data_IF_383413730515
#
_entry.id   IF_383413730515
#
_cell.length_a   1.000
_cell.length_b   1.000
_cell.length_c   1.000
_cell.angle_alpha   90.00
_cell.angle_beta   90.00
_cell.angle_gamma   90.00
#
_symmetry.space_group_name_H-M   'P 1'
#
loop_
_entity.id
_entity.type
_entity.pdbx_description
1 polymer ?
#
# COMPACT_ATOMS: atom_id res chain seq x y z
N UNK A 1 2.57 3.40 12.64
CA UNK A 1 1.78 2.47 13.36
C UNK A 1 2.56 1.49 14.51
N UNK A 2 1.96 1.25 15.44
CA UNK A 2 2.60 0.23 15.98
C UNK A 2 2.23 -0.80 15.63
N UNK A 3 2.44 -2.18 15.25
CA UNK A 3 2.19 -3.70 14.27
C UNK A 3 1.39 -4.50 15.22
N UNK A 4 2.65 -5.02 16.14
CA UNK A 4 1.45 -5.57 17.74
C UNK A 4 2.25 -5.16 18.68
N UNK A 5 1.70 -3.58 19.13
CA UNK A 5 2.68 -3.64 20.65
C UNK A 5 2.66 -4.55 22.24
N UNK A 6 2.02 -5.27 22.10
CA UNK A 6 1.80 -6.20 22.96
C UNK A 6 2.94 -7.32 23.08
N UNK A 7 3.28 -7.47 21.87
CA UNK A 7 4.16 -8.57 21.64
C UNK A 7 5.53 -8.08 20.75
N UNK A 8 5.61 -7.00 19.93
CA UNK A 8 6.89 -6.74 18.79
C UNK A 8 6.97 -4.86 19.33
N UNK A 9 7.89 -4.48 19.09
CA UNK A 9 8.33 -3.19 18.89
C UNK A 9 8.81 -2.45 17.83
N UNK A 10 8.19 -3.05 16.75
CA UNK A 10 8.48 -2.73 15.27
C UNK A 10 7.27 -1.19 15.25
N UNK A 11 8.01 -0.85 15.05
CA UNK A 11 6.90 0.93 14.57
C UNK A 11 7.14 1.43 13.11
N UNK A 12 6.47 1.23 12.41
CA UNK A 12 5.73 1.06 10.90
C UNK A 12 5.76 2.85 10.69
N UNK A 13 6.62 3.48 9.50
CA UNK A 13 5.70 5.07 9.58
C UNK A 13 5.84 4.77 8.05
N UNK A 14 4.45 5.29 7.29
CA UNK A 14 3.57 5.61 6.39
C UNK A 14 4.02 6.83 5.46
N UNK A 15 3.87 6.48 4.10
CA UNK A 15 4.26 7.37 3.30
C UNK A 15 3.58 7.48 2.03
N UNK A 16 3.11 8.22 1.68
CA UNK A 16 2.24 8.40 0.54
C UNK A 16 3.36 8.94 -0.48
N UNK A 17 3.24 8.63 -1.47
CA UNK A 17 4.22 8.78 -2.80
C UNK A 17 3.64 8.99 -3.86
N UNK A 18 4.10 10.23 -4.87
CA UNK A 18 3.53 10.00 -5.82
C UNK A 18 4.07 8.85 -7.03
N UNK A 19 3.49 8.41 -7.91
CA UNK A 19 4.16 7.86 -8.77
C UNK A 19 3.35 7.71 -9.89
N UNK A 20 4.27 7.74 -11.27
CA UNK A 20 3.89 6.89 -12.77
C UNK A 20 3.69 4.89 -12.90
N UNK A 21 2.50 4.97 -12.43
CA UNK A 21 2.66 3.15 -12.54
C UNK A 21 2.07 2.70 -13.82
N UNK A 22 2.05 2.99 -15.04
CA UNK A 22 2.18 3.06 -16.09
C UNK A 22 3.51 1.98 -16.74
N UNK A 23 4.65 1.91 -16.10
CA UNK A 23 5.57 1.01 -16.47
C UNK A 23 5.35 -0.04 -15.61
N UNK A 24 5.01 -0.09 -14.11
CA UNK A 24 5.12 -0.87 -13.35
C UNK A 24 4.13 -2.60 -13.41
N UNK A 25 5.22 -3.37 -13.82
CA UNK A 25 4.88 -4.52 -14.38
C UNK A 25 6.05 -5.64 -14.16
N UNK A 26 5.49 -6.73 -13.95
CA UNK A 26 6.24 -8.05 -13.79
C UNK A 26 6.99 -8.86 -12.97
N UNK A 27 7.98 -9.26 -12.73
CA UNK A 27 8.16 -9.90 -11.33
C UNK A 27 9.55 -9.31 -10.81
N UNK A 28 9.67 -8.85 -9.78
CA UNK A 28 11.09 -8.18 -8.95
C UNK A 28 11.19 -8.60 -7.93
N UNK A 29 12.46 -8.67 -7.34
CA UNK A 29 13.56 -8.85 -6.58
C UNK A 29 14.73 -8.81 -6.62
N UNK A 30 15.64 -8.97 -5.75
CA UNK A 30 16.97 -9.19 -5.57
C UNK A 30 17.16 -10.41 -5.46
N UNK A 31 18.36 -11.77 -6.20
CA UNK A 31 18.53 -12.25 -5.93
C UNK A 31 19.07 -12.79 -4.66
N UNK A 32 19.86 -11.95 -3.74
CA UNK A 32 20.64 -11.66 -2.34
C UNK A 32 19.32 -11.70 -1.47
N UNK A 33 18.09 -10.94 -2.04
CA UNK A 33 17.14 -10.88 -0.89
C UNK A 33 16.11 -12.08 -0.63
N UNK A 34 15.98 -13.03 -1.42
CA UNK A 34 15.21 -14.25 -1.51
C UNK A 34 13.69 -13.95 -1.83
N UNK A 35 13.07 -12.57 -2.28
CA UNK A 35 12.24 -12.38 -2.33
C UNK A 35 11.70 -12.33 -3.70
N UNK A 36 10.46 -12.89 -4.06
CA UNK A 36 9.65 -12.97 -5.25
C UNK A 36 8.46 -12.17 -5.30
N UNK A 37 8.48 -10.74 -5.74
CA UNK A 37 7.04 -9.54 -5.56
C UNK A 37 6.85 -9.66 -7.10
N UNK A 38 5.23 -9.71 -7.21
CA UNK A 38 4.35 -9.78 -8.37
C UNK A 38 3.85 -8.16 -8.18
N UNK A 39 3.69 -7.43 -9.30
CA UNK A 39 3.20 -5.96 -9.14
C UNK A 39 2.02 -6.32 -9.68
N UNK A 40 0.89 -5.93 -8.99
CA UNK A 40 -0.52 -5.06 -9.32
C UNK A 40 -0.42 -3.87 -9.58
N UNK A 41 -1.14 -3.49 -10.81
CA UNK A 41 -1.58 -2.32 -11.09
C UNK A 41 -3.00 -2.29 -11.17
N UNK A 42 -3.76 -1.94 -9.92
CA UNK A 42 -5.30 -1.85 -10.11
C UNK A 42 -5.87 -0.18 -9.58
N UNK A 43 -6.83 0.08 -10.04
CA UNK A 43 -7.65 1.61 -10.12
C UNK A 43 -7.68 1.67 -8.17
N UNK A 44 -7.88 2.57 -7.61
CA UNK A 44 -7.89 2.82 -6.31
C UNK A 44 -9.32 2.42 -5.39
N UNK A 45 -10.02 2.57 -6.79
CA UNK A 45 -11.66 2.34 -6.01
C UNK A 45 -11.79 0.64 -6.22
N UNK A 46 -10.89 0.02 -7.28
CA UNK A 46 -10.77 -1.11 -6.73
C UNK A 46 -10.08 -1.72 -5.36
N UNK A 47 -9.04 -1.26 -5.27
CA UNK A 47 -8.00 -1.91 -4.12
C UNK A 47 -8.33 -1.15 -2.78
N UNK A 48 -9.55 -0.19 -2.74
CA UNK A 48 -10.41 -0.05 -1.38
C UNK A 48 -11.25 -0.95 -1.18
N UNK A 49 -12.04 -1.38 -2.57
CA UNK A 49 -13.41 -2.52 -2.43
C UNK A 49 -12.19 -3.66 -2.25
N UNK A 50 -11.65 -4.00 -2.30
CA UNK A 50 -11.18 -5.42 -2.41
C UNK A 50 -10.66 -5.48 -0.70
N UNK A 51 -10.26 -4.01 0.09
CA UNK A 51 -9.92 -4.11 1.56
C UNK A 51 -10.89 -4.46 2.07
N UNK A 52 -12.43 -3.72 1.48
CA UNK A 52 -13.51 -4.00 2.12
C UNK A 52 -13.66 -5.52 2.04
N UNK A 53 -13.52 -6.14 1.05
CA UNK A 53 -14.41 -7.38 0.68
C UNK A 53 -13.33 -8.62 1.67
N UNK A 54 -12.19 -8.20 2.46
CA UNK A 54 -11.15 -9.11 3.20
C UNK A 54 -10.17 -9.41 1.93
N UNK A 55 -10.61 -9.07 0.70
CA UNK A 55 -9.02 -9.48 -0.13
C UNK A 55 -7.62 -9.04 0.20
N UNK A 56 -7.45 -7.94 0.73
CA UNK A 56 -6.33 -7.05 0.86
C UNK A 56 -7.05 -6.65 2.40
N UNK A 57 -5.86 -7.85 3.78
CA UNK A 57 -6.09 -8.02 5.09
C UNK A 57 -5.17 -8.03 5.63
N UNK A 58 -4.05 -7.36 5.15
CA UNK A 58 -2.69 -7.05 5.67
C UNK A 58 -2.40 -5.53 6.39
N UNK A 59 -2.49 -5.12 7.78
CA UNK A 59 -2.39 -4.05 8.82
C UNK A 59 -1.52 -2.77 8.13
N UNK A 60 -0.45 -2.74 7.37
CA UNK A 60 0.12 -1.83 6.71
C UNK A 60 -0.62 -1.88 5.13
N UNK A 61 -1.24 -2.36 4.40
CA UNK A 61 -2.05 -1.86 3.20
C UNK A 61 -3.38 -1.57 3.56
N UNK A 62 -4.26 -2.19 4.65
CA UNK A 62 -5.30 -1.48 5.11
C UNK A 62 -5.41 -0.12 5.55
N UNK A 63 -3.90 0.12 6.52
CA UNK A 63 -3.78 1.52 6.62
C UNK A 63 -3.92 2.31 6.03
N UNK A 64 -3.05 1.78 4.57
CA UNK A 64 -2.86 2.97 3.78
C UNK A 64 -3.40 3.01 2.61
N UNK A 65 -4.43 2.25 2.71
CA UNK A 65 -5.68 2.36 1.30
C UNK A 65 -6.75 3.18 2.43
N UNK A 66 -7.06 2.74 3.85
CA UNK A 66 -8.19 3.52 4.42
C UNK A 66 -7.70 4.96 4.74
N UNK A 67 -6.19 5.13 5.06
CA UNK A 67 -5.65 6.66 4.89
C UNK A 67 -5.88 7.19 3.73
N UNK A 68 -5.41 6.72 2.24
CA UNK A 68 -5.73 7.15 0.66
C UNK A 68 -7.76 7.07 0.78
N UNK A 69 -8.34 6.31 0.99
CA UNK A 69 -9.94 6.79 0.72
C UNK A 69 -10.19 8.22 1.48
N UNK A 70 -9.44 8.73 2.88
CA UNK A 70 -10.08 9.36 3.50
C UNK A 70 -9.44 10.62 3.23
N UNK A 71 -8.40 11.02 2.70
CA UNK A 71 -7.42 11.87 2.29
C UNK A 71 -7.58 12.25 0.37
N UNK A 72 -8.07 11.13 -0.69
CA UNK A 72 -7.30 11.56 -1.50
C UNK A 72 -8.09 12.48 -2.41
N UNK A 73 -9.05 13.01 -2.26
CA UNK A 73 -9.47 14.51 -2.70
C UNK A 73 -8.40 15.60 -2.44
N UNK A 74 -7.73 15.66 -1.31
CA UNK A 74 -7.17 16.66 -0.85
C UNK A 74 -5.67 16.38 -1.34
N UNK A 75 -4.88 14.74 -1.14
CA UNK A 75 -3.60 15.09 -1.97
C UNK A 75 -4.05 14.50 -3.01
N UNK A 76 -4.62 14.76 -4.19
CA UNK A 76 -4.93 15.33 -5.88
C UNK A 76 -4.83 16.48 -5.79
N UNK A 77 -5.31 17.47 -5.05
CA UNK A 77 -5.39 18.87 -4.97
C UNK A 77 -4.37 19.43 -4.83
N UNK A 78 -3.13 18.97 -3.69
CA UNK A 78 -1.63 19.43 -3.81
C UNK A 78 -1.00 18.85 -4.30
N UNK A 79 -1.20 17.63 -5.12
CA UNK A 79 0.30 17.36 -6.35
C UNK A 79 -0.37 17.65 -7.78
N UNK A 80 -1.46 18.43 -7.62
CA UNK A 80 -1.73 19.05 -8.76
C UNK A 80 -0.59 20.31 -9.12
#
# INVERSE_FOLDING_TARGET
>A
MWDSPGGVVERIHLFAGEVDSSKAKGIHGLACENEDIRVHVVKREQAYQWMCEGKIDNCIAVMGLQWLQLNYAQLQQRWQ
#
